data_IF_620759505846
#
_entry.id   IF_620759505846
#
_cell.length_a   1.000
_cell.length_b   1.000
_cell.length_c   1.000
_cell.angle_alpha   90.00
_cell.angle_beta   90.00
_cell.angle_gamma   90.00
#
_symmetry.space_group_name_H-M   'P 1'
#
loop_
_entity.id
_entity.type
_entity.pdbx_description
1 polymer ?
#
# COMPACT_ATOMS: atom_id res chain seq x y z
N UNK A 1 21.51 6.00 -14.81
CA UNK A 1 20.84 4.85 -14.28
C UNK A 1 19.35 5.73 -13.69
N UNK A 2 17.89 4.89 -13.95
CA UNK A 2 16.85 5.09 -13.88
C UNK A 2 16.65 4.77 -12.54
N UNK A 3 16.03 5.33 -11.44
CA UNK A 3 15.77 4.82 -10.24
C UNK A 3 14.96 3.97 -10.40
N UNK A 4 15.33 2.92 -9.69
CA UNK A 4 14.47 1.61 -9.41
C UNK A 4 13.83 2.02 -8.03
N UNK A 5 12.32 1.85 -8.04
CA UNK A 5 11.49 1.87 -6.75
C UNK A 5 11.15 0.45 -6.50
N UNK A 6 11.04 -0.15 -5.16
CA UNK A 6 11.01 -1.01 -4.58
C UNK A 6 9.09 -0.48 -3.87
N UNK A 7 8.20 -1.47 -4.30
CA UNK A 7 6.71 -1.20 -4.14
C UNK A 7 5.83 -2.46 -2.88
N UNK A 8 5.15 -2.37 -2.28
CA UNK A 8 4.34 -3.19 -1.23
C UNK A 8 2.75 -2.99 -2.01
N UNK A 9 2.08 -3.80 -2.31
CA UNK A 9 1.25 -3.71 -2.81
C UNK A 9 0.14 -4.54 -1.53
N UNK A 10 -0.63 -3.88 -0.84
CA UNK A 10 -1.01 -5.06 0.51
C UNK A 10 -2.10 -5.37 -0.53
N UNK A 11 -2.52 -7.10 -0.64
CA UNK A 11 -3.88 -8.24 -1.05
C UNK A 11 -4.50 -8.65 0.20
N UNK A 12 -5.34 -8.73 0.21
CA UNK A 12 -6.55 -9.86 0.96
C UNK A 12 -5.65 -11.62 0.71
N UNK A 13 -5.75 -11.96 1.94
CA UNK A 13 -5.36 -13.44 2.06
C UNK A 13 -6.08 -13.87 0.89
N UNK A 14 -5.00 -14.85 0.50
CA UNK A 14 -5.84 -15.85 -0.83
C UNK A 14 -5.76 -15.30 -2.28
N UNK A 15 -5.92 -13.47 -2.06
CA UNK A 15 -5.94 -13.57 -3.62
C UNK A 15 -4.69 -13.11 -4.09
N UNK A 16 -3.57 -12.89 -3.67
CA UNK A 16 -2.47 -12.60 -3.82
C UNK A 16 -1.55 -12.70 -5.18
N UNK A 17 -1.83 -14.25 -5.51
CA UNK A 17 -1.56 -14.46 -6.84
C UNK A 17 -2.29 -13.79 -7.70
N UNK A 18 -3.39 -13.18 -7.65
CA UNK A 18 -4.45 -12.75 -8.53
C UNK A 18 -3.40 -10.96 -8.72
N UNK A 19 -3.38 -10.49 -7.60
CA UNK A 19 -2.54 -8.78 -7.43
C UNK A 19 -1.09 -9.69 -8.05
N UNK A 20 -0.02 -10.18 -8.16
CA UNK A 20 0.86 -10.61 -8.60
C UNK A 20 0.76 -10.96 -10.39
N UNK A 21 -0.82 -11.24 -10.94
CA UNK A 21 -0.65 -11.57 -12.20
C UNK A 21 -0.52 -10.15 -12.75
N UNK A 22 -1.73 -9.33 -12.55
CA UNK A 22 -1.95 -7.78 -12.60
C UNK A 22 -0.84 -7.29 -13.02
N UNK A 23 -0.31 -7.41 -11.30
CA UNK A 23 1.16 -6.34 -11.75
C UNK A 23 2.06 -7.08 -12.45
N UNK A 24 2.44 -8.20 -12.92
CA UNK A 24 3.19 -8.95 -14.10
C UNK A 24 2.81 -8.28 -15.10
N UNK A 25 1.07 -8.27 -15.56
CA UNK A 25 0.17 -7.70 -16.64
C UNK A 25 1.02 -6.29 -17.44
N UNK A 26 0.87 -5.37 -16.12
CA UNK A 26 1.00 -3.77 -15.95
C UNK A 26 3.11 -3.88 -16.42
N UNK A 27 3.02 -4.84 -16.60
CA UNK A 27 4.99 -4.77 -17.00
C UNK A 27 5.96 -4.52 -15.57
N UNK A 28 5.92 -4.87 -14.72
CA UNK A 28 6.34 -5.16 -13.38
C UNK A 28 7.17 -6.02 -13.42
N UNK A 29 8.72 -5.37 -13.02
CA UNK A 29 10.02 -6.76 -12.53
C UNK A 29 9.54 -7.21 -10.91
N UNK A 30 10.28 -8.15 -10.98
CA UNK A 30 10.86 -8.90 -10.09
C UNK A 30 9.39 -9.30 -8.93
N UNK A 31 8.33 -9.76 -9.06
CA UNK A 31 6.99 -9.49 -8.93
C UNK A 31 6.73 -10.91 -8.02
N UNK A 32 6.63 -11.03 -6.40
CA UNK A 32 6.92 -11.61 -5.29
C UNK A 32 5.92 -11.87 -4.31
N UNK A 33 4.51 -12.94 -4.65
CA UNK A 33 3.90 -12.99 -4.04
C UNK A 33 4.16 -13.57 -2.54
N UNK A 34 3.57 -12.83 -1.05
CA UNK A 34 3.89 -13.24 0.07
C UNK A 34 2.26 -12.68 0.88
N UNK A 35 2.39 -13.70 1.78
CA UNK A 35 1.33 -13.58 2.78
C UNK A 35 0.39 -12.31 2.95
N UNK A 36 -0.23 -11.87 2.33
CA UNK A 36 -1.62 -10.73 2.56
C UNK A 36 -0.53 -9.76 2.25
N UNK A 37 0.46 -9.23 1.26
CA UNK A 37 1.24 -8.54 0.17
C UNK A 37 1.55 -8.94 -1.21
N UNK A 38 2.44 -8.05 -1.97
CA UNK A 38 2.72 -8.66 -2.99
C UNK A 38 3.99 -7.22 -3.25
N UNK A 39 4.85 -7.73 -3.52
CA UNK A 39 6.36 -7.04 -4.05
C UNK A 39 6.79 -6.62 -5.13
N UNK A 40 7.24 -6.16 -5.74
CA UNK A 40 7.60 -5.53 -7.16
C UNK A 40 8.19 -4.48 -7.48
N UNK A 41 9.25 -4.25 -8.35
CA UNK A 41 9.84 -3.41 -8.44
C UNK A 41 9.26 -2.81 -9.50
N UNK A 42 9.56 -1.50 -10.20
CA UNK A 42 9.36 -0.45 -11.12
C UNK A 42 9.73 1.05 -10.98
N UNK A 43 9.75 1.48 -12.25
CA UNK A 43 9.87 3.02 -11.66
C UNK A 43 9.49 4.76 -11.44
N UNK A 44 10.15 5.41 -11.31
CA UNK A 44 8.93 6.79 -10.34
C UNK A 44 7.55 6.55 -11.13
N UNK A 45 8.01 6.47 -12.75
CA UNK A 45 6.40 6.55 -13.17
C UNK A 45 5.23 5.72 -13.25
N UNK A 46 5.85 4.17 -12.40
CA UNK A 46 4.93 3.18 -12.13
C UNK A 46 3.84 3.64 -10.75
N UNK A 47 4.62 4.82 -10.15
CA UNK A 47 3.75 5.00 -8.94
C UNK A 47 2.04 5.56 -9.74
N UNK A 48 1.76 6.68 -10.30
CA UNK A 48 0.68 6.70 -11.16
C UNK A 48 0.13 5.57 -11.53
N UNK A 49 0.56 4.92 -12.33
CA UNK A 49 0.32 4.17 -13.22
C UNK A 49 -0.29 2.93 -12.87
N UNK A 50 -0.05 2.25 -11.19
CA UNK A 50 -0.33 1.47 -10.26
C UNK A 50 -1.56 1.90 -9.58
N UNK A 51 -1.87 2.91 -9.49
CA UNK A 51 -2.23 3.84 -8.54
C UNK A 51 -4.20 4.39 -9.11
N UNK A 52 -3.36 4.14 -10.94
CA UNK A 52 -4.85 4.10 -11.71
C UNK A 52 -5.48 3.20 -12.45
N UNK A 53 -4.37 1.96 -12.22
CA UNK A 53 -4.88 0.43 -12.72
C UNK A 53 -5.08 -0.55 -12.38
N UNK A 54 -4.58 -0.52 -10.85
CA UNK A 54 -4.63 -1.66 -10.26
C UNK A 54 -5.98 -1.76 -9.72
N UNK A 55 -6.17 -3.32 -9.98
CA UNK A 55 -7.97 -3.29 -9.65
C UNK A 55 -7.76 -4.06 -8.40
N UNK A 56 -6.77 -5.13 -7.93
CA UNK A 56 -6.91 -6.00 -7.23
C UNK A 56 -5.94 -5.79 -5.53
N UNK A 57 -5.25 -4.59 -5.97
CA UNK A 57 -4.55 -4.58 -4.56
C UNK A 57 -5.20 -3.05 -3.88
N UNK A 58 -5.11 -3.32 -2.42
CA UNK A 58 -5.41 -2.28 -1.61
C UNK A 58 -5.02 -0.91 -2.05
N UNK A 59 -3.78 -1.43 -2.23
CA UNK A 59 -2.87 0.61 -1.75
C UNK A 59 -1.55 0.01 -2.66
N UNK A 60 -0.83 0.96 -3.32
CA UNK A 60 0.76 1.06 -3.63
C UNK A 60 1.59 1.76 -2.70
N UNK A 61 2.44 1.23 -1.73
CA UNK A 61 3.36 1.65 -0.79
C UNK A 61 4.58 1.32 -1.59
N UNK A 62 5.49 2.47 -1.57
CA UNK A 62 6.77 2.46 -1.96
C UNK A 62 7.42 2.09 -0.45
N UNK A 63 8.35 1.27 -0.74
CA UNK A 63 9.23 0.60 0.42
C UNK A 63 10.50 1.59 0.34
N UNK A 64 10.74 2.44 1.37
CA UNK A 64 12.20 3.06 1.75
C UNK A 64 13.15 2.46 2.08
N UNK A 65 12.83 1.09 3.10
CA UNK A 65 13.80 0.21 3.43
C UNK A 65 13.29 -0.71 4.30
N UNK A 66 14.19 -1.89 4.65
CA UNK A 66 13.78 -2.58 5.43
C UNK A 66 15.32 -2.77 6.50
N UNK A 67 14.93 -3.31 7.78
CA UNK A 67 15.88 -3.60 8.94
C UNK A 67 15.18 -4.82 10.02
N UNK A 68 16.05 -5.18 10.93
CA UNK A 68 16.01 -6.14 11.95
C UNK A 68 15.42 -5.55 13.30
N UNK A 69 14.64 -5.40 13.83
CA UNK A 69 14.54 -4.17 15.03
C UNK A 69 13.95 -5.38 16.30
N UNK A 70 13.81 -5.94 17.78
CA UNK A 70 13.60 -6.31 18.76
C UNK A 70 13.73 -5.47 19.65
N UNK A 71 14.07 -4.59 20.05
CA UNK A 71 14.00 -3.50 20.53
C UNK A 71 13.83 -2.42 20.05
N UNK A 72 13.13 -1.38 20.77
CA UNK A 72 12.76 0.23 20.71
C UNK A 72 14.08 1.35 19.98
N UNK A 73 15.33 0.40 20.34
CA UNK A 73 16.09 1.30 20.17
C UNK A 73 16.68 1.01 18.87
N UNK A 74 17.14 -0.14 18.37
CA UNK A 74 16.88 -0.92 17.32
C UNK A 74 16.03 0.06 16.28
N UNK A 75 14.91 -0.06 16.59
CA UNK A 75 13.57 0.44 16.09
C UNK A 75 13.87 1.81 15.33
N UNK A 76 14.16 2.71 16.42
CA UNK A 76 14.45 4.07 16.28
C UNK A 76 15.98 4.43 15.57
N UNK A 77 16.84 3.50 15.73
CA UNK A 77 18.37 3.75 15.15
C UNK A 77 18.13 3.54 13.52
N UNK A 78 17.55 2.39 13.35
CA UNK A 78 16.83 1.82 11.45
C UNK A 78 16.21 2.80 11.46
N UNK A 79 15.20 3.19 12.02
CA UNK A 79 14.28 4.08 11.24
C UNK A 79 14.75 5.21 11.09
N UNK A 80 15.73 6.40 11.62
CA UNK A 80 17.00 7.49 11.66
C UNK A 80 17.66 7.20 10.32
N UNK A 81 18.06 5.81 9.90
CA UNK A 81 18.93 5.88 9.64
C UNK A 81 18.73 6.19 7.54
N UNK A 82 17.22 5.91 7.56
CA UNK A 82 16.45 6.26 6.20
C UNK A 82 16.54 7.49 5.30
N UNK A 83 16.90 8.13 4.61
CA UNK A 83 16.92 9.62 3.97
C UNK A 83 15.29 9.90 3.57
N UNK A 84 14.73 10.20 4.68
CA UNK A 84 13.35 10.76 4.73
C UNK A 84 12.71 12.23 3.73
N UNK A 85 14.16 13.20 3.99
CA UNK A 85 14.19 14.01 3.37
C UNK A 85 14.25 14.22 1.75
N UNK A 86 14.38 13.13 0.97
CA UNK A 86 13.98 12.32 -0.30
C UNK A 86 12.81 12.70 -0.69
N UNK A 87 11.99 12.73 0.35
CA UNK A 87 10.34 11.62 0.05
C UNK A 87 9.56 12.83 0.94
N UNK A 88 9.97 13.77 2.26
CA UNK A 88 9.05 14.03 3.01
C UNK A 88 9.39 15.26 3.26
N UNK A 89 9.24 16.50 2.64
CA UNK A 89 9.38 18.15 2.21
C UNK A 89 9.57 18.76 3.77
N UNK A 90 9.86 19.92 3.72
CA UNK A 90 10.01 20.47 5.52
C UNK A 90 9.02 21.00 5.65
N UNK A 91 7.79 21.29 5.62
CA UNK A 91 6.14 21.38 5.96
C UNK A 91 5.49 19.91 5.91
N UNK A 92 5.92 18.95 5.19
CA UNK A 92 5.19 17.69 4.97
C UNK A 92 4.96 16.67 6.46
N UNK A 93 3.59 17.06 6.36
CA UNK A 93 2.62 15.75 7.69
C UNK A 93 2.87 14.40 7.85
N UNK A 94 3.39 13.83 7.98
CA UNK A 94 3.82 12.39 7.99
C UNK A 94 3.31 11.69 9.87
N UNK A 95 1.77 11.19 9.22
CA UNK A 95 1.36 10.35 10.04
C UNK A 95 2.25 9.08 10.33
N UNK A 96 2.25 8.26 11.17
CA UNK A 96 3.02 6.94 11.32
C UNK A 96 1.60 5.80 11.51
N UNK A 97 1.56 5.10 10.89
CA UNK A 97 0.41 4.04 10.93
C UNK A 97 1.43 2.29 10.36
N UNK A 98 0.73 1.27 11.26
CA UNK A 98 1.26 0.11 10.69
C UNK A 98 0.67 -0.94 12.11
N UNK A 99 1.12 -2.23 11.85
CA UNK A 99 1.06 -3.41 12.48
C UNK A 99 2.10 -4.18 12.70
N UNK A 100 2.26 -5.03 13.85
CA UNK A 100 3.53 -5.89 14.39
C UNK A 100 2.31 -7.35 14.22
N UNK A 101 3.35 -8.46 14.03
CA UNK A 101 2.80 -9.74 13.98
C UNK A 101 4.14 -10.30 13.94
N UNK A 102 3.54 -11.45 15.69
CA UNK A 102 4.73 -12.71 15.97
C UNK A 102 6.27 -11.69 16.06
N UNK A 103 6.16 -10.78 16.66
CA UNK A 103 7.58 -9.78 16.98
C UNK A 103 7.20 -9.41 18.64
N UNK A 104 8.90 -9.01 18.67
CA UNK A 104 9.09 -8.71 19.96
C UNK A 104 8.45 -7.16 20.44
N UNK A 105 8.22 -6.54 19.49
CA UNK A 105 7.25 -4.96 19.03
C UNK A 105 6.14 -5.24 19.03
N UNK A 106 5.64 -5.81 20.04
CA UNK A 106 4.33 -5.70 19.83
C UNK A 106 3.04 -4.54 20.18
N UNK A 107 3.91 -3.86 20.92
CA UNK A 107 3.04 -2.38 21.08
C UNK A 107 2.75 -1.66 19.84
N UNK A 108 2.05 -1.53 18.83
CA UNK A 108 1.59 -0.58 17.83
C UNK A 108 1.94 0.66 17.86
N UNK A 109 1.13 0.97 18.85
CA UNK A 109 1.04 2.12 19.67
C UNK A 109 2.48 2.83 20.01
N UNK A 110 3.36 2.13 20.81
CA UNK A 110 4.94 2.55 21.09
C UNK A 110 5.73 2.30 19.94
N UNK A 111 5.50 1.66 18.77
CA UNK A 111 6.21 1.93 17.66
C UNK A 111 6.00 2.94 16.94
N UNK A 112 4.60 3.30 16.79
CA UNK A 112 4.28 4.09 16.27
C UNK A 112 4.69 5.90 16.60
N UNK A 113 5.11 5.63 18.21
CA UNK A 113 5.76 7.21 18.64
C UNK A 113 6.84 7.01 18.54
N UNK A 114 7.85 6.13 18.83
CA UNK A 114 9.21 5.53 18.43
C UNK A 114 9.60 6.29 17.13
N UNK A 115 8.94 5.43 15.89
CA UNK A 115 8.85 6.14 14.58
C UNK A 115 8.97 7.31 14.60
N UNK A 116 7.71 7.89 14.66
CA UNK A 116 7.29 9.37 15.02
C UNK A 116 8.44 10.08 15.38
N UNK A 117 9.24 9.85 16.48
CA UNK A 117 10.58 10.57 16.90
C UNK A 117 11.73 10.72 16.42
N UNK A 118 12.10 8.99 15.35
CA UNK A 118 13.07 9.28 14.54
C UNK A 118 12.75 9.54 13.55
N UNK A 119 11.92 9.84 13.04
CA UNK A 119 11.37 10.54 11.79
C UNK A 119 11.65 12.24 11.69
N UNK A 120 11.22 12.38 13.07
CA UNK A 120 11.04 13.95 13.39
C UNK A 120 12.69 14.54 14.06
N UNK A 121 13.69 13.22 14.57
CA UNK A 121 14.89 13.78 14.81
C UNK A 121 15.74 13.84 13.77
N UNK A 122 15.43 12.94 12.26
CA UNK A 122 16.26 13.20 11.51
C UNK A 122 15.67 14.15 10.68
N UNK A 123 14.71 14.47 10.18
CA UNK A 123 14.20 15.78 8.98
C UNK A 123 14.62 17.11 9.86
N UNK A 124 14.19 17.25 11.41
CA UNK A 124 14.50 18.23 12.13
C UNK A 124 15.99 18.01 11.90
N UNK A 125 17.07 17.21 12.05
CA UNK A 125 18.69 17.41 11.35
C UNK A 125 18.57 18.10 9.94
N UNK A 126 18.29 17.65 9.40
CA UNK A 126 18.58 17.71 8.05
C UNK A 126 17.51 19.55 7.39
N UNK A 127 16.91 19.59 8.23
CA UNK A 127 15.88 21.12 7.75
C UNK A 127 15.96 21.84 8.94
N UNK A 128 17.26 21.80 9.73
CA UNK A 128 17.86 22.42 10.38
C UNK A 128 16.56 23.13 11.63
N UNK A 129 15.53 22.07 12.12
CA UNK A 129 14.30 22.52 12.94
C UNK A 129 14.30 22.00 13.95
N UNK A 130 13.51 22.59 15.37
CA UNK A 130 13.77 21.69 16.78
C UNK A 130 12.39 21.11 16.28
N UNK A 131 11.50 22.10 15.65
CA UNK A 131 9.76 20.97 15.63
C UNK A 131 9.42 21.92 14.04
N UNK A 132 8.99 19.92 13.58
CA UNK A 132 8.41 20.60 12.02
C UNK A 132 6.94 21.32 11.99
N UNK A 133 6.80 21.59 10.94
CA UNK A 133 5.70 22.50 11.31
C UNK A 133 4.35 21.48 11.10
N UNK A 134 4.52 20.69 9.93
CA UNK A 134 3.35 19.06 9.89
C UNK A 134 2.39 20.43 8.98
N UNK A 135 2.26 21.56 8.24
CA UNK A 135 1.30 22.09 7.71
C UNK A 135 0.97 22.08 6.18
N UNK A 136 1.68 21.75 5.64
CA UNK A 136 1.92 21.29 4.50
C UNK A 136 1.12 19.38 4.18
N UNK A 137 1.30 18.95 2.72
CA UNK A 137 0.62 17.42 2.02
C UNK A 137 1.12 16.38 3.02
N UNK A 138 0.21 15.50 3.04
CA UNK A 138 0.21 14.35 4.01
C UNK A 138 1.21 13.37 3.32
N UNK A 139 1.95 12.58 4.12
CA UNK A 139 2.71 11.70 3.57
C UNK A 139 2.79 10.83 4.47
N UNK A 140 1.36 10.09 4.58
CA UNK A 140 1.54 8.43 5.23
C UNK A 140 2.61 7.78 5.13
N UNK A 141 3.30 7.44 6.59
CA UNK A 141 4.20 6.81 6.68
C UNK A 141 3.24 5.30 7.05
N UNK A 142 3.95 4.27 6.31
CA UNK A 142 3.34 2.89 6.91
C UNK A 142 4.53 1.76 7.69
N UNK A 143 4.16 1.07 8.15
CA UNK A 143 5.52 0.37 8.69
C UNK A 143 4.94 -1.40 8.91
N UNK A 144 5.55 -2.32 8.43
CA UNK A 144 5.05 -4.14 8.94
C UNK A 144 6.22 -4.06 9.74
N UNK A 145 5.90 -5.37 10.99
CA UNK A 145 6.77 -5.17 11.50
C UNK A 145 6.52 -6.67 11.43
N UNK A 146 7.24 -7.98 10.83
CA UNK A 146 7.06 -9.57 10.65
C UNK A 146 7.51 -10.07 11.31
N UNK A 147 8.02 -11.18 12.24
CA UNK A 147 9.04 -11.89 13.16
C UNK A 147 10.46 -11.22 12.81
N UNK A 148 10.54 -9.60 13.76
CA UNK A 148 11.11 -8.82 14.17
C UNK A 148 11.83 -8.14 12.46
N UNK A 149 11.55 -8.57 11.84
CA UNK A 149 11.72 -8.07 10.33
C UNK A 149 10.93 -6.48 9.93
N UNK A 150 11.55 -5.21 10.15
CA UNK A 150 10.68 -3.82 9.99
C UNK A 150 10.76 -3.82 8.74
N UNK A 151 9.83 -3.29 8.13
CA UNK A 151 9.82 -2.51 6.50
C UNK A 151 8.81 -0.97 6.65
N UNK A 152 9.75 -0.17 6.55
CA UNK A 152 8.92 0.80 6.46
C UNK A 152 8.52 1.46 4.85
N UNK A 153 7.05 2.09 4.71
CA UNK A 153 7.10 2.63 3.58
C UNK A 153 6.36 3.95 3.60
N UNK A 154 5.94 4.45 2.20
CA UNK A 154 5.20 5.55 1.90
C UNK A 154 4.33 5.14 1.23
N UNK A 155 2.86 5.75 1.70
CA UNK A 155 1.47 5.32 0.91
C UNK A 155 1.56 6.33 -0.21
N UNK A 156 1.57 5.84 -1.17
CA UNK A 156 0.89 6.94 -2.07
C UNK A 156 -0.49 6.94 -3.14
N UNK A 157 -0.64 6.20 -2.57
CA UNK A 157 -2.63 5.92 -2.48
C UNK A 157 -3.44 6.83 -2.26
N UNK A 158 -3.24 7.43 -1.09
CA UNK A 158 -4.01 8.93 -0.14
C UNK A 158 -5.03 7.35 0.50
N UNK A 159 -6.33 7.72 -0.49
CA UNK A 159 -7.56 6.58 -0.42
C UNK A 159 -7.44 5.55 -0.37
N UNK A 160 -7.89 4.40 -0.10
CA UNK A 160 -7.63 2.84 -0.48
C UNK A 160 -8.54 2.60 -1.99
N UNK A 161 -7.70 1.76 -2.54
CA UNK A 161 -8.25 1.93 -3.92
C UNK A 161 -9.26 1.42 -4.66
N UNK A 162 -10.14 0.39 -3.35
CA UNK A 162 -11.66 0.00 -3.33
C UNK A 162 -12.66 0.87 -3.13
N UNK A 163 -12.11 2.26 -2.69
CA UNK A 163 -13.06 3.40 -2.60
C UNK A 163 -13.05 3.81 -4.32
N UNK A 164 -14.00 3.36 -5.12
CA UNK A 164 -13.77 3.56 -6.60
C UNK A 164 -14.67 5.13 -7.09
N UNK A 165 -15.39 5.32 -6.06
CA UNK A 165 -16.46 6.16 -6.30
C UNK A 165 -18.08 5.99 -7.12
N UNK A 166 -17.92 4.59 -7.26
CA UNK A 166 -19.42 5.11 -8.12
C UNK A 166 -20.48 4.40 -7.30
N UNK A 167 -19.90 4.18 -6.10
CA UNK A 167 -21.00 3.96 -5.16
C UNK A 167 -22.09 5.38 -4.76
N UNK A 168 -22.92 5.46 -5.51
CA UNK A 168 -24.03 6.85 -5.21
C UNK A 168 -24.49 6.57 -3.60
N UNK A 169 -24.75 5.06 -3.03
CA UNK A 169 -25.61 4.76 -2.04
C UNK A 169 -25.17 4.17 -0.99
N UNK A 170 -25.09 4.12 0.07
CA UNK A 170 -24.77 3.51 1.10
C UNK A 170 -25.18 2.19 1.43
N UNK A 171 -25.13 1.45 1.14
CA UNK A 171 -26.15 -0.02 1.48
C UNK A 171 -25.20 -0.88 1.75
N UNK A 172 -25.35 -0.91 3.20
CA UNK A 172 -25.24 -1.93 4.38
C UNK A 172 -23.34 -1.95 4.92
N UNK A 173 -22.80 -3.37 4.49
CA UNK A 173 -21.54 -3.41 4.16
C UNK A 173 -21.15 -4.42 2.93
N UNK A 174 -20.81 -3.66 2.33
CA UNK A 174 -20.74 -4.07 0.82
C UNK A 174 -19.54 -4.58 0.28
N UNK A 175 -19.80 -5.56 -0.58
CA UNK A 175 -18.66 -6.39 -0.90
C UNK A 175 -17.42 -5.41 -1.29
N UNK A 176 -15.98 -5.24 -1.20
CA UNK A 176 -14.60 -4.53 -1.27
C UNK A 176 -14.75 -4.79 -3.02
N UNK A 177 -15.00 -3.77 -3.44
CA UNK A 177 -14.24 -3.26 -5.03
C UNK A 177 -13.08 -4.57 -5.01
N UNK A 178 -12.18 -4.25 -4.77
CA UNK A 178 -10.83 -5.01 -4.82
C UNK A 178 -11.09 -6.40 -4.65
N UNK A 179 -11.88 -6.75 -4.14
CA UNK A 179 -12.57 -8.61 -3.68
C UNK A 179 -13.08 -8.75 -4.91
N UNK A 180 -13.97 -7.97 -5.01
CA UNK A 180 -14.98 -8.44 -6.60
C UNK A 180 -14.47 -8.67 -7.84
N UNK A 181 -12.98 -7.55 -8.06
CA UNK A 181 -12.11 -6.85 -8.80
C UNK A 181 -11.49 -8.76 -9.35
N UNK A 182 -11.04 -8.87 -7.87
CA UNK A 182 -10.39 -10.60 -7.65
C UNK A 182 -11.53 -11.40 -7.72
N UNK A 183 -12.44 -11.58 -7.19
CA UNK A 183 -13.25 -13.00 -7.72
C UNK A 183 -13.66 -12.93 -9.33
N UNK A 184 -14.08 -11.79 -9.92
CA UNK A 184 -13.93 -11.76 -10.94
C UNK A 184 -12.75 -12.30 -12.14
N UNK A 185 -11.34 -12.02 -11.72
CA UNK A 185 -10.20 -12.44 -12.28
C UNK A 185 -9.84 -14.16 -11.88
N UNK A 186 -10.09 -14.49 -10.79
CA UNK A 186 -10.05 -15.70 -10.58
C UNK A 186 -11.12 -16.74 -11.41
N UNK A 187 -12.62 -16.45 -11.35
CA UNK A 187 -13.40 -16.55 -12.42
C UNK A 187 -13.00 -17.08 -13.92
N UNK A 188 -11.73 -16.27 -14.28
CA UNK A 188 -10.92 -16.94 -15.66
C UNK A 188 -11.90 -15.41 -16.65
N UNK A 189 -12.96 -14.97 -16.63
CA UNK A 189 -13.65 -14.21 -17.47
C UNK A 189 -12.90 -13.04 -17.84
N UNK A 190 -12.98 -12.84 -19.04
CA UNK A 190 -12.23 -12.32 -19.98
C UNK A 190 -12.82 -11.01 -20.56
N UNK A 191 -14.28 -10.73 -20.20
CA UNK A 191 -15.09 -9.57 -20.89
C UNK A 191 -15.97 -9.92 -22.24
N UNK A 192 -15.49 -11.06 -22.78
CA UNK A 192 -16.42 -11.93 -23.86
C UNK A 192 -17.36 -12.37 -23.98
N UNK A 193 -17.61 -13.41 -22.66
CA UNK A 193 -18.36 -13.89 -22.52
C UNK A 193 -19.76 -13.48 -21.67
N UNK A 194 -21.43 -14.35 -22.12
CA UNK A 194 -21.89 -13.65 -21.08
C UNK A 194 -21.43 -13.27 -19.76
N UNK A 195 -21.65 -12.41 -18.76
CA UNK A 195 -21.73 -12.75 -16.94
C UNK A 195 -22.76 -12.33 -16.66
N UNK A 196 -23.24 -13.27 -15.43
CA UNK A 196 -24.51 -13.53 -14.63
C UNK A 196 -24.15 -13.70 -13.02
N UNK A 197 -25.00 -12.73 -12.56
CA UNK A 197 -24.79 -12.61 -10.95
C UNK A 197 -25.74 -12.98 -10.29
N UNK A 198 -26.15 -14.23 -10.20
CA UNK A 198 -27.90 -14.36 -10.06
C UNK A 198 -28.21 -14.34 -8.01
N UNK A 199 -26.91 -13.48 -7.15
CA UNK A 199 -27.26 -12.60 -5.81
C UNK A 199 -26.56 -11.91 -5.99
N UNK A 200 -26.86 -10.75 -6.90
CA UNK A 200 -25.69 -9.43 -7.28
C UNK A 200 -25.48 -8.51 -6.32
N UNK A 201 -26.88 -8.49 -5.10
CA UNK A 201 -27.25 -7.52 -3.97
C UNK A 201 -27.06 -5.80 -4.68
N UNK A 202 -25.63 -5.55 -3.82
CA UNK A 202 -25.23 -3.79 -4.78
C UNK A 202 -24.54 -4.08 -6.17
N UNK A 203 -24.36 -4.99 -6.71
CA UNK A 203 -24.27 -4.93 -8.21
C UNK A 203 -22.68 -4.88 -7.93
N UNK A 204 -21.78 -5.04 -6.99
CA UNK A 204 -20.58 -5.07 -6.87
C UNK A 204 -19.50 -5.79 -8.06
N UNK A 205 -20.33 -7.11 -7.57
CA UNK A 205 -19.25 -8.10 -8.95
C UNK A 205 -19.67 -7.35 -10.46
N UNK A 206 -20.70 -7.51 -10.93
CA UNK A 206 -20.83 -7.22 -12.04
C UNK A 206 -20.87 -6.11 -12.60
N UNK A 207 -20.50 -4.61 -11.97
CA UNK A 207 -19.60 -3.64 -12.37
C UNK A 207 -18.18 -4.07 -12.77
N UNK A 208 -17.39 -5.04 -11.06
CA UNK A 208 -16.27 -4.80 -11.76
C UNK A 208 -16.21 -5.76 -12.64
N UNK A 209 -16.90 -6.65 -13.13
CA UNK A 209 -16.88 -7.37 -14.31
C UNK A 209 -17.24 -6.71 -15.78
N UNK A 210 -18.12 -5.62 -15.96
CA UNK A 210 -18.17 -4.50 -16.57
C UNK A 210 -16.49 -3.69 -17.33
N UNK A 211 -16.46 -3.10 -15.59
CA UNK A 211 -15.13 -2.45 -15.71
C UNK A 211 -13.89 -2.98 -16.19
N UNK A 212 -13.71 -4.32 -16.25
CA UNK A 212 -13.24 -5.47 -16.74
C UNK A 212 -12.93 -5.71 -18.00
N UNK A 213 -14.23 -5.94 -18.10
CA UNK A 213 -14.98 -5.87 -20.25
C UNK A 213 -14.13 -4.83 -20.67
N UNK A 214 -14.43 -3.73 -20.09
CA UNK A 214 -14.04 -2.20 -21.02
C UNK A 214 -12.53 -1.98 -20.60
N UNK A 215 -11.77 -2.71 -20.25
CA UNK A 215 -10.49 -2.06 -19.73
C UNK A 215 -10.57 -0.97 -18.87
N UNK A 216 -11.40 -0.57 -17.99
CA UNK A 216 -11.25 0.16 -17.21
C UNK A 216 -11.01 -0.12 -15.69
N UNK A 217 -9.91 0.51 -15.10
CA UNK A 217 -9.73 0.69 -13.44
C UNK A 217 -10.39 1.55 -12.49
#
# INVERSE_FOLDING_TARGET
MEKTFQFVIPALMGVESTVAHELKKLGLSEVRAENGRVLCKGSPADIPRLNLNLRTGARVLLSLGGFQAKTFEELFEGAAALPWEDYIPREGRFPVKGYSVSSQLHSVPACQSILKKALCKRLGRVYGLETLPETGTLYQVQFSILKDAVTLMLDTSGDSLYKRGYRAQNMGAPLRETLAAALVSLSRYRGRDPFCDPFCGSGTIPIEAALIAKNRA
#
